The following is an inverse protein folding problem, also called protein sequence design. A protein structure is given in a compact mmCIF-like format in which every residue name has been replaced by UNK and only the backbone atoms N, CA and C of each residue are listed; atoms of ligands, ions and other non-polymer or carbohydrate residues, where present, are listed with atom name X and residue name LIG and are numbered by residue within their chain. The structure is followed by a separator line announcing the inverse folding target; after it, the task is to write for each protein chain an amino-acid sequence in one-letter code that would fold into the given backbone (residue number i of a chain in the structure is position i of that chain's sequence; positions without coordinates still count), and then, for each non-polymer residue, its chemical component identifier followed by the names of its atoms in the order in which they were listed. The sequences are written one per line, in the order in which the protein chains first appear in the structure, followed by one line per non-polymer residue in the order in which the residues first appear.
data_IF_056249845540
#
_entry.id   IF_056249845540
#
_cell.length_a   1.000
_cell.length_b   1.000
_cell.length_c   1.000
_cell.angle_alpha   90.00
_cell.angle_beta   90.00
_cell.angle_gamma   90.00
#
_symmetry.space_group_name_H-M   'P 1'
#
loop_
_entity.id
_entity.type
_entity.pdbx_description
1 polymer ?
#
# COMPACT_ATOMS: atom_id res chain seq x y z
N UNK A 1 -19.18 4.50 0.18
CA UNK A 1 -18.76 5.54 0.96
C UNK A 1 -19.64 7.07 0.24
N UNK A 2 -19.77 8.08 1.11
CA UNK A 2 -20.14 9.75 0.39
C UNK A 2 -18.84 9.81 -0.70
N UNK A 3 -19.34 10.38 -1.35
CA UNK A 3 -18.39 11.15 -2.79
C UNK A 3 -17.70 12.20 -1.12
N UNK A 4 -17.92 12.92 -0.51
CA UNK A 4 -18.27 13.73 0.49
C UNK A 4 -17.24 13.36 1.93
N UNK A 5 -17.06 12.48 1.86
CA UNK A 5 -16.68 11.77 3.02
C UNK A 5 -15.28 11.87 3.43
N UNK A 6 -14.98 12.91 4.48
CA UNK A 6 -13.55 13.71 4.91
C UNK A 6 -13.08 12.83 6.25
N UNK A 7 -11.96 12.47 6.79
CA UNK A 7 -11.33 12.06 7.86
C UNK A 7 -10.59 12.86 8.54
N UNK A 8 -10.31 14.38 9.22
CA UNK A 8 -10.17 15.53 9.33
C UNK A 8 -9.26 15.08 10.65
N UNK A 9 -9.68 13.93 11.42
CA UNK A 9 -8.87 13.67 12.60
C UNK A 9 -8.79 12.23 12.76
N UNK A 10 -7.72 11.98 14.12
CA UNK A 10 -7.42 10.73 14.62
C UNK A 10 -8.22 9.86 14.78
N UNK A 11 -10.14 10.24 15.15
CA UNK A 11 -11.01 9.72 15.34
C UNK A 11 -11.62 9.29 14.60
N UNK A 12 -11.89 9.94 13.62
CA UNK A 12 -12.07 10.29 12.44
C UNK A 12 -11.53 8.85 11.27
N UNK A 13 -10.24 8.65 11.66
CA UNK A 13 -9.39 7.74 11.22
C UNK A 13 -9.66 6.21 11.29
N UNK A 14 -9.53 6.37 13.12
CA UNK A 14 -9.47 5.57 13.47
C UNK A 14 -11.09 4.80 13.95
N UNK A 15 -12.18 4.70 13.69
CA UNK A 15 -13.42 4.76 13.08
C UNK A 15 -13.35 4.67 11.14
N UNK A 16 -13.18 5.04 10.57
CA UNK A 16 -12.71 4.07 9.70
C UNK A 16 -12.28 3.01 9.34
N UNK A 17 -10.64 2.68 10.54
CA UNK A 17 -10.11 1.08 10.42
C UNK A 17 -10.64 0.45 11.11
N UNK A 18 -11.84 0.64 12.00
CA UNK A 18 -12.35 -0.24 12.51
C UNK A 18 -13.95 -0.72 11.38
N UNK A 19 -14.25 -0.07 10.63
CA UNK A 19 -15.34 0.11 9.74
C UNK A 19 -14.76 -1.25 8.67
N UNK A 20 -13.35 -0.72 8.13
CA UNK A 20 -13.10 -1.67 7.44
C UNK A 20 -12.33 -3.25 7.38
N UNK A 21 -11.52 -3.08 9.05
CA UNK A 21 -11.73 -3.97 9.40
C UNK A 21 -13.02 -5.06 9.69
N UNK A 22 -14.11 -4.72 10.56
CA UNK A 22 -15.55 -5.41 10.45
C UNK A 22 -15.88 -6.13 9.17
N UNK A 23 -15.44 -5.48 8.49
CA UNK A 23 -15.82 -5.86 6.89
C UNK A 23 -14.54 -6.83 6.33
N UNK A 24 -13.75 -7.16 7.32
CA UNK A 24 -12.72 -8.18 6.60
C UNK A 24 -12.25 -9.05 7.97
N UNK A 25 -13.33 -10.40 7.57
CA UNK A 25 -12.96 -11.36 9.02
C UNK A 25 -11.93 -11.64 8.49
N UNK A 26 -10.94 -12.48 9.70
CA UNK A 26 -9.66 -12.83 9.30
C UNK A 26 -8.51 -11.99 8.75
N UNK A 27 -8.57 -11.10 8.89
CA UNK A 27 -7.95 -9.84 7.99
C UNK A 27 -7.08 -9.63 9.70
N UNK A 28 -5.18 -9.73 9.40
CA UNK A 28 -4.69 -9.67 10.43
C UNK A 28 -3.35 -8.48 9.94
N UNK A 29 -3.14 -7.59 10.36
CA UNK A 29 -1.55 -6.73 10.27
C UNK A 29 -0.86 -7.67 9.64
N UNK A 30 0.21 -6.95 9.06
CA UNK A 30 1.13 -7.27 8.01
C UNK A 30 2.83 -6.52 8.85
N UNK A 31 3.73 -7.15 8.82
CA UNK A 31 5.28 -6.39 9.50
C UNK A 31 5.70 -5.38 8.19
N UNK A 32 5.26 -5.85 7.27
CA UNK A 32 5.96 -4.46 6.08
C UNK A 32 4.71 -4.91 4.97
N UNK A 33 4.38 -3.72 4.39
CA UNK A 33 4.01 -3.23 2.63
C UNK A 33 4.70 -2.02 1.99
N UNK A 34 4.16 -2.86 -0.02
CA UNK A 34 4.65 -1.56 -0.26
C UNK A 34 4.15 -1.60 -1.68
N UNK A 35 3.51 -0.86 -2.70
CA UNK A 35 3.60 -0.95 -4.32
C UNK A 35 4.04 -0.43 -4.83
N UNK A 36 4.77 -1.07 -5.88
CA UNK A 36 5.31 -0.52 -7.01
C UNK A 36 4.83 -0.76 -8.85
N UNK A 37 5.17 0.30 -9.32
CA UNK A 37 5.06 -0.21 -11.02
C UNK A 37 6.17 -1.43 -11.49
N UNK A 38 6.30 -2.08 -11.81
CA UNK A 38 7.37 -2.98 -12.29
C UNK A 38 7.35 -2.81 -14.04
N UNK A 39 8.46 -2.50 -14.92
CA UNK A 39 8.55 -2.66 -16.23
C UNK A 39 8.39 -3.98 -16.47
N UNK A 40 7.83 -3.32 -18.30
CA UNK A 40 7.90 -5.05 -18.63
C UNK A 40 9.15 -5.86 -18.87
N UNK A 41 10.67 -4.89 -19.09
CA UNK A 41 11.97 -5.00 -19.50
C UNK A 41 12.36 -5.21 -18.52
N UNK A 42 13.12 -6.76 -18.27
CA UNK A 42 13.65 -6.88 -16.78
C UNK A 42 15.17 -6.32 -16.79
N UNK A 43 15.58 -6.12 -17.68
CA UNK A 43 16.77 -5.00 -17.33
C UNK A 43 16.53 -3.90 -16.79
N UNK A 44 15.30 -3.18 -16.53
CA UNK A 44 14.79 -2.16 -16.22
C UNK A 44 14.82 -2.35 -14.54
N UNK A 45 15.81 -1.36 -13.89
CA UNK A 45 15.94 -1.52 -12.41
C UNK A 45 14.40 -0.85 -12.22
N UNK A 46 13.80 -1.03 -10.76
CA UNK A 46 13.20 -0.60 -10.33
C UNK A 46 12.61 -0.75 -8.83
N UNK A 47 11.92 0.04 -8.46
CA UNK A 47 12.00 -0.14 -6.52
C UNK A 47 10.25 0.10 -6.10
N UNK A 48 10.35 0.14 -4.78
CA UNK A 48 8.98 0.53 -4.27
C UNK A 48 9.62 2.27 -3.79
N UNK A 49 8.52 2.70 -4.18
CA UNK A 49 8.31 4.45 -4.08
C UNK A 49 8.50 4.76 -2.55
N UNK A 50 7.82 3.81 -1.94
CA UNK A 50 7.20 3.64 -0.16
C UNK A 50 7.18 2.27 0.55
N UNK A 51 8.28 2.49 1.36
CA UNK A 51 8.03 0.94 2.19
C UNK A 51 7.50 1.79 3.02
N UNK A 52 6.41 0.62 3.63
CA UNK A 52 6.06 0.62 4.98
C UNK A 52 6.46 -0.27 5.90
N UNK A 53 7.33 0.13 7.02
CA UNK A 53 7.43 -1.27 8.07
C UNK A 53 6.86 -0.67 9.42
N UNK A 54 6.46 -1.88 9.78
CA UNK A 54 5.85 -1.63 11.40
C UNK A 54 4.50 -1.21 11.52
N UNK A 55 3.86 -0.59 12.61
CA UNK A 55 2.96 -0.73 13.03
C UNK A 55 1.97 0.68 12.30
N UNK A 56 2.80 1.41 11.88
CA UNK A 56 2.37 2.58 11.41
C UNK A 56 2.32 2.53 9.70
N UNK A 57 0.99 3.36 9.43
CA UNK A 57 -0.06 2.54 8.35
C UNK A 57 -0.11 1.64 8.21
N UNK A 58 -1.47 0.97 9.09
CA UNK A 58 -2.41 0.28 9.41
C UNK A 58 -3.51 0.24 7.76
N UNK A 59 -3.90 1.58 7.90
CA UNK A 59 -5.30 1.73 7.27
C UNK A 59 -4.74 1.71 5.49
N UNK A 60 -3.53 2.01 4.97
CA UNK A 60 -3.42 1.86 3.82
C UNK A 60 -3.37 0.44 3.53
N UNK A 61 -2.48 -0.23 4.85
CA UNK A 61 -2.37 -2.01 4.24
C UNK A 61 -3.58 -2.50 4.03
N UNK A 62 -4.73 -2.16 5.22
CA UNK A 62 -6.22 -2.48 5.38
C UNK A 62 -7.10 -2.72 4.12
N UNK A 63 -6.94 -1.46 2.76
CA UNK A 63 -7.05 -0.62 2.51
C UNK A 63 -6.68 -1.65 1.26
N UNK A 64 -5.40 -1.93 1.04
CA UNK A 64 -4.84 -2.70 -0.22
C UNK A 64 -5.30 -4.24 -0.09
N UNK A 65 -5.55 -4.82 1.54
CA UNK A 65 -5.62 -6.13 1.59
C UNK A 65 -7.48 -6.24 1.21
N UNK A 66 -8.38 -5.07 1.16
CA UNK A 66 -9.76 -4.71 0.46
C UNK A 66 -9.72 -5.21 -0.72
N UNK A 67 -8.93 -4.89 -1.46
CA UNK A 67 -8.96 -4.98 -3.15
C UNK A 67 -8.32 -5.76 -3.47
N UNK A 68 -6.87 -6.46 -3.09
CA UNK A 68 -6.51 -7.61 -3.14
C UNK A 68 -7.18 -9.19 -2.90
N UNK A 69 -7.88 -8.64 -1.99
CA UNK A 69 -8.27 -10.07 -1.07
C UNK A 69 -7.84 -10.63 0.02
N UNK A 70 -6.52 -10.45 0.34
CA UNK A 70 -5.05 -10.47 1.75
C UNK A 70 -5.67 -10.12 2.33
N UNK A 71 -5.84 -11.34 3.56
CA UNK A 71 -6.41 -11.73 5.07
C UNK A 71 -4.92 -11.45 5.96
N UNK A 72 -4.25 -12.48 5.53
CA UNK A 72 -3.33 -12.55 6.90
C UNK A 72 -1.78 -13.54 5.09
N UNK A 73 -0.83 -13.91 5.78
CA UNK A 73 0.46 -14.48 4.93
C UNK A 73 0.86 -12.99 4.37
N UNK A 74 2.78 -13.60 4.28
CA UNK A 74 3.57 -13.28 3.39
C UNK A 74 2.97 -13.51 1.44
N UNK A 75 2.82 -12.39 0.88
CA UNK A 75 2.48 -12.54 -0.57
C UNK A 75 2.36 -11.53 -1.68
N UNK A 76 2.64 -11.78 -2.67
CA UNK A 76 2.83 -10.83 -4.01
C UNK A 76 0.87 -10.61 -4.83
N UNK A 77 0.94 -9.51 -5.04
CA UNK A 77 0.11 -9.54 -5.60
C UNK A 77 -0.33 -8.12 -6.97
N UNK A 78 -0.46 -9.09 -8.15
CA UNK A 78 -0.86 -7.98 -9.11
C UNK A 78 -2.04 -7.46 -9.28
N UNK A 79 -2.71 -6.04 -9.41
CA UNK A 79 -3.35 -5.25 -9.48
C UNK A 79 -3.80 -4.75 -10.36
N UNK A 80 -4.92 -4.71 -10.95
CA UNK A 80 -5.39 -4.34 -11.95
C UNK A 80 -5.07 -1.90 -11.67
N UNK A 81 -4.97 -1.38 -12.87
CA UNK A 81 -5.04 0.53 -12.23
C UNK A 81 -6.14 0.24 -11.72
N UNK A 82 -7.12 -0.43 -12.13
CA UNK A 82 -9.00 -0.10 -11.64
C UNK A 82 -8.82 -0.61 -9.78
N UNK A 83 -8.48 -1.69 -9.47
CA UNK A 83 -8.34 -1.86 -8.28
C UNK A 83 -6.83 -1.03 -7.39
N UNK A 84 -6.58 -0.58 -7.66
CA UNK A 84 -5.38 0.60 -7.81
C UNK A 84 -5.99 2.05 -7.09
N UNK A 85 -7.22 2.35 -8.29
CA UNK A 85 -7.90 3.16 -8.01
C UNK A 85 -8.82 3.16 -7.08
N UNK A 86 -9.50 1.74 -6.78
CA UNK A 86 -10.29 1.65 -6.33
C UNK A 86 -9.54 2.03 -4.63
N UNK A 87 -8.20 1.99 -4.59
CA UNK A 87 -7.44 1.86 -3.35
C UNK A 87 -7.46 3.11 -2.71
N UNK A 88 -7.46 4.18 -3.85
CA UNK A 88 -6.91 5.19 -3.76
C UNK A 88 -8.34 6.01 -3.19
N UNK A 89 -9.48 5.71 -3.98
CA UNK A 89 -10.87 6.52 -3.38
C UNK A 89 -11.15 5.80 -1.90
N UNK A 90 -10.76 4.46 -1.91
CA UNK A 90 -11.11 3.63 -0.11
C UNK A 90 -10.39 5.05 0.45
N UNK A 91 -8.94 5.02 0.40
CA UNK A 91 -8.13 5.74 1.34
C UNK A 91 -7.83 7.56 1.24
N UNK A 92 -8.45 8.25 0.31
CA UNK A 92 -8.85 9.67 -0.10
C UNK A 92 -9.32 10.42 1.16
N UNK A 93 -10.61 9.81 1.95
CA UNK A 93 -10.72 10.68 2.84
C UNK A 93 -9.36 11.30 3.92
N UNK A 94 -8.80 10.32 3.83
CA UNK A 94 -7.60 10.20 5.03
C UNK A 94 -6.97 11.73 4.39
N UNK A 95 -7.11 12.42 3.54
CA UNK A 95 -6.19 13.48 3.33
C UNK A 95 -6.33 14.96 3.47
N UNK A 96 -7.88 14.72 4.48
CA UNK A 96 -7.96 16.02 5.04
C UNK A 96 -7.42 15.98 6.70
N UNK A 97 -7.17 15.09 6.79
CA UNK A 97 -5.78 14.89 8.35
C UNK A 97 -4.69 15.68 7.94
N UNK A 98 -4.60 16.79 7.55
CA UNK A 98 -3.73 17.41 7.36
C UNK A 98 -2.46 17.49 8.54
N UNK A 99 -2.38 16.32 9.56
CA UNK A 99 -1.55 16.40 10.54
C UNK A 99 -0.58 15.09 10.23
N UNK A 100 -1.28 14.34 8.88
CA UNK A 100 -0.26 13.51 8.24
C UNK A 100 0.16 14.08 7.17
N UNK A 101 1.63 13.23 6.59
CA UNK A 101 1.67 13.20 4.87
C UNK A 101 1.31 12.18 4.66
N UNK A 102 0.55 11.93 3.54
CA UNK A 102 0.26 10.89 3.13
C UNK A 102 1.16 10.29 1.95
N UNK A 103 2.02 9.91 2.17
CA UNK A 103 3.13 9.18 0.95
C UNK A 103 2.37 7.95 -0.10
N UNK A 104 1.53 7.29 0.48
CA UNK A 104 1.24 6.08 -0.42
C UNK A 104 0.33 6.61 -1.03
N UNK A 105 -0.56 7.67 -0.69
CA UNK A 105 -2.00 8.00 -1.75
C UNK A 105 -0.92 9.09 -2.89
N UNK A 106 0.01 9.69 -2.85
CA UNK A 106 0.96 10.43 -3.91
C UNK A 106 1.31 9.55 -4.43
N UNK A 107 1.95 8.46 -4.04
CA UNK A 107 2.71 7.25 -5.02
C UNK A 107 2.16 6.22 -5.73
N UNK A 108 0.36 6.09 -5.28
CA UNK A 108 -0.14 5.63 -5.70
C UNK A 108 -0.91 6.12 -6.94
N UNK A 109 -1.12 7.37 -7.16
CA UNK A 109 -1.85 8.62 -7.80
C UNK A 109 -0.89 8.36 -9.34
N UNK A 110 0.77 8.93 -8.58
CA UNK A 110 1.17 9.19 -9.73
C UNK A 110 1.67 7.20 -10.32
N UNK A 111 1.42 6.61 -9.67
CA UNK A 111 1.40 5.03 -10.67
C UNK A 111 0.62 4.87 -11.57
N UNK A 112 -0.62 6.12 -11.08
CA UNK A 112 -2.04 5.66 -11.88
C UNK A 112 -1.63 6.72 -13.32
N UNK A 113 -1.44 7.79 -12.99
CA UNK A 113 -0.84 8.80 -13.96
C UNK A 113 -0.06 8.66 -15.04
N UNK A 114 1.34 7.93 -14.71
CA UNK A 114 1.97 6.99 -15.50
C UNK A 114 1.50 6.37 -16.26
N UNK A 115 0.63 4.81 -15.79
CA UNK A 115 0.00 4.40 -16.67
C UNK A 115 -1.32 5.27 -17.85
N UNK A 116 -1.65 6.00 -17.18
CA UNK A 116 -2.77 6.78 -17.86
C UNK A 116 -2.23 7.65 -19.20
N UNK A 117 -0.87 7.85 -18.85
CA UNK A 117 0.11 8.40 -19.78
C UNK A 117 0.82 7.64 -20.82
N UNK A 118 0.41 6.19 -21.05
CA UNK A 118 0.90 4.88 -21.86
C UNK A 118 2.47 4.41 -21.33
N UNK A 119 2.58 4.95 -19.72
CA UNK A 119 3.69 3.46 -19.16
C UNK A 119 3.22 2.01 -19.70
N UNK A 120 3.95 1.31 -20.07
CA UNK A 120 3.51 0.04 -19.55
C UNK A 120 4.10 -0.54 -18.47
N UNK A 121 3.93 -1.11 -17.40
CA UNK A 121 4.08 -1.91 -16.88
C UNK A 121 2.95 -2.30 -15.60
N UNK A 122 3.41 -3.48 -14.53
CA UNK A 122 2.51 -4.10 -13.89
C UNK A 122 2.40 -3.45 -12.43
N UNK A 123 1.09 -3.26 -11.69
CA UNK A 123 1.51 -2.63 -10.73
C UNK A 123 1.08 -3.94 -9.61
N UNK A 124 2.59 -3.85 -9.09
CA UNK A 124 2.52 -5.01 -7.98
C UNK A 124 2.33 -4.66 -6.29
N UNK A 125 1.50 -5.51 -5.69
CA UNK A 125 1.83 -5.08 -4.08
C UNK A 125 1.93 -5.88 -3.07
N UNK A 126 3.22 -6.07 -2.27
CA UNK A 126 3.74 -6.80 -1.66
C UNK A 126 3.14 -6.62 -0.12
N UNK A 127 2.73 -7.54 1.14
CA UNK A 127 2.90 -7.98 2.13
C UNK A 127 3.97 -8.81 2.32
N UNK A 128 4.44 -8.11 3.92
CA UNK A 128 5.25 -9.58 4.60
C UNK A 128 4.86 -9.45 5.80
N UNK A 129 4.32 -10.61 6.42
CA UNK A 129 4.13 -10.95 8.02
C UNK A 129 5.61 -11.35 8.75
N UNK A 130 6.37 -11.67 8.31
CA UNK A 130 7.66 -11.99 8.90
C UNK A 130 8.59 -11.81 8.15
N UNK A 131 9.39 -10.49 9.04
CA UNK A 131 11.20 -9.84 8.23
C UNK A 131 11.87 -11.38 8.15
N UNK A 132 11.77 -12.35 9.42
CA UNK A 132 12.57 -13.48 9.35
C UNK A 132 12.23 -14.58 8.29
N UNK A 133 11.34 -14.73 7.71
CA UNK A 133 10.72 -15.64 6.79
C UNK A 133 11.77 -15.47 5.99
N UNK A 134 11.72 -16.16 4.91
CA UNK A 134 12.52 -16.29 3.38
C UNK A 134 11.77 -15.50 2.16
N UNK A 135 11.76 -14.85 1.36
CA UNK A 135 10.94 -13.90 0.62
C UNK A 135 10.28 -14.60 -0.30
N UNK A 136 9.12 -15.00 -0.65
CA UNK A 136 8.39 -15.58 -1.15
C UNK A 136 8.40 -15.12 -2.89
N UNK A 137 9.39 -14.43 -3.42
CA UNK A 137 8.97 -14.27 -4.55
C UNK A 137 10.28 -12.91 -4.98
N UNK A 138 10.74 -13.02 -5.72
CA UNK A 138 11.79 -11.94 -6.77
C UNK A 138 11.08 -9.90 -5.87
N UNK A 139 9.76 -9.92 -6.05
CA UNK A 139 9.16 -8.98 -5.78
C UNK A 139 9.46 -8.61 -3.93
N UNK A 140 9.32 -9.64 -3.43
CA UNK A 140 9.47 -9.81 -2.06
C UNK A 140 10.67 -9.89 -1.66
N UNK A 141 11.64 -10.47 -2.31
CA UNK A 141 12.70 -9.78 -2.49
C UNK A 141 13.40 -8.46 -2.71
N UNK A 142 12.75 -8.00 -3.65
CA UNK A 142 13.30 -6.02 -3.66
C UNK A 142 12.96 -5.46 -2.39
N UNK A 143 11.81 -5.99 -1.99
CA UNK A 143 11.46 -5.06 -1.15
C UNK A 143 11.91 -5.41 0.36
N UNK A 144 12.01 -6.73 0.47
CA UNK A 144 13.21 -6.99 1.87
C UNK A 144 14.40 -5.98 1.66
N UNK A 145 15.16 -6.43 0.14
CA UNK A 145 16.42 -5.51 0.12
C UNK A 145 16.53 -3.91 0.47
N UNK A 146 15.21 -3.52 0.07
CA UNK A 146 15.08 -1.90 0.42
C UNK A 146 15.05 -1.51 1.72
N UNK A 147 14.07 -3.05 2.67
CA UNK A 147 14.23 -2.12 3.87
C UNK A 147 15.23 -2.93 4.47
N UNK A 148 16.68 -3.77 4.39
CA UNK A 148 17.70 -4.12 4.45
C UNK A 148 18.72 -2.70 4.31
N UNK A 149 18.23 -1.59 3.24
CA UNK A 149 19.07 -0.76 3.15
C UNK A 149 18.21 0.50 3.82
N UNK A 150 17.76 0.62 4.99
CA UNK A 150 16.62 1.46 5.60
C UNK A 150 16.07 2.19 5.05
N UNK A 151 15.69 2.14 3.78
CA UNK A 151 14.57 2.79 2.62
C UNK A 151 13.03 2.82 3.25
N UNK A 152 12.98 3.11 5.04
CA UNK A 152 11.35 2.75 5.17
C UNK A 152 10.83 4.10 5.35
N UNK A 153 9.68 4.40 4.90
CA UNK A 153 8.75 5.56 5.10
C UNK A 153 8.48 5.96 6.56
N UNK A 154 9.61 6.62 7.06
CA UNK A 154 9.72 7.22 8.14
C UNK A 154 8.70 8.37 8.42
N UNK A 155 7.66 8.40 8.91
CA UNK A 155 7.16 9.69 9.74
C UNK A 155 7.95 10.66 10.64
N UNK A 156 8.50 11.08 9.42
CA UNK A 156 8.84 12.76 10.32
C UNK A 156 7.45 13.19 10.73
N UNK A 157 7.41 12.97 12.37
CA UNK A 157 6.27 13.39 13.27
C UNK A 157 6.50 15.41 13.15
#
# INVERSE_FOLDING_TARGET
MSPDEEWPTLELIRAAVDRFTAQMPGWAPTAAYGVTLVPPDEDTSWSFPVVNVGWLHRLPALVLGMVTGRRTGTGTYELAPADLQRAVDLLSPAEAALMYQHPNLLAWRTMLERIESGENGRIVAVFVDSLDDEASSTYDAVFRAQIARGESSELYA
#
